data_IF_074718729573
#
_entry.id   IF_074718729573
#
_cell.length_a   1.000
_cell.length_b   1.000
_cell.length_c   1.000
_cell.angle_alpha   90.00
_cell.angle_beta   90.00
_cell.angle_gamma   90.00
#
_symmetry.space_group_name_H-M   'P 1'
#
loop_
_entity.id
_entity.type
_entity.pdbx_description
1 polymer ?
#
# COMPACT_ATOMS: atom_id res chain seq x y z
N UNK A 1 -30.90 -55.91 -4.16
CA UNK A 1 -30.13 -54.79 -2.90
C UNK A 1 -29.51 -53.82 -3.88
N UNK A 2 -29.99 -52.73 -3.79
CA UNK A 2 -28.96 -52.00 -5.05
C UNK A 2 -28.49 -50.85 -3.57
N UNK A 3 -27.11 -50.75 -3.66
CA UNK A 3 -26.08 -50.40 -3.00
C UNK A 3 -26.08 -48.90 -3.33
N UNK A 4 -26.60 -47.69 -2.83
CA UNK A 4 -25.84 -46.60 -3.69
C UNK A 4 -24.58 -45.89 -2.87
N UNK A 5 -24.18 -45.86 -3.79
CA UNK A 5 -22.42 -45.09 -2.74
C UNK A 5 -22.92 -43.47 -3.09
N UNK A 6 -22.87 -42.63 -1.82
CA UNK A 6 -23.38 -41.72 -2.05
C UNK A 6 -21.49 -41.02 -2.09
N UNK A 7 -20.94 -40.53 -3.13
CA UNK A 7 -19.85 -39.60 -3.48
C UNK A 7 -20.25 -38.36 -2.51
N UNK A 8 -19.35 -38.44 -1.09
CA UNK A 8 -19.31 -36.68 -0.30
C UNK A 8 -18.25 -36.26 -1.31
N UNK A 9 -18.97 -34.94 -1.92
CA UNK A 9 -18.16 -33.51 -2.56
C UNK A 9 -17.34 -33.61 -1.61
N UNK A 10 -16.21 -33.19 -0.89
CA UNK A 10 -15.25 -32.70 -0.37
C UNK A 10 -15.49 -31.39 -0.87
N UNK A 11 -15.71 -30.33 -0.99
CA UNK A 11 -15.54 -28.79 -1.03
C UNK A 11 -13.88 -28.76 -0.28
N UNK A 12 -13.42 -28.59 -1.34
CA UNK A 12 -12.04 -28.12 -0.23
C UNK A 12 -11.82 -26.78 -0.74
N UNK A 13 -12.40 -26.11 0.88
CA UNK A 13 -12.43 -24.34 0.50
C UNK A 13 -11.23 -23.67 -0.39
N UNK A 14 -11.50 -23.17 -1.49
CA UNK A 14 -10.31 -22.37 -1.78
C UNK A 14 -9.86 -21.03 -1.09
N UNK A 15 -8.85 -21.30 -0.51
CA UNK A 15 -7.59 -20.66 0.42
C UNK A 15 -7.15 -19.46 -1.05
N UNK A 16 -8.18 -18.61 -1.16
CA UNK A 16 -7.39 -17.68 -1.92
C UNK A 16 -5.99 -17.17 -1.12
N UNK A 17 -4.73 -17.67 -1.77
CA UNK A 17 -3.47 -16.99 -1.45
C UNK A 17 -3.51 -15.34 -1.02
N UNK A 18 -3.01 -14.94 -0.35
CA UNK A 18 -3.64 -13.46 0.21
C UNK A 18 -2.40 -12.88 -0.51
N UNK A 19 -2.05 -11.94 -1.23
CA UNK A 19 -1.09 -11.33 -2.31
C UNK A 19 -0.04 -11.14 -1.32
N UNK A 20 1.19 -11.18 -1.88
CA UNK A 20 2.30 -11.33 -0.91
C UNK A 20 2.65 -9.40 -1.04
N UNK A 21 3.11 -8.98 0.01
CA UNK A 21 3.00 -7.73 0.10
C UNK A 21 4.55 -7.08 -0.33
N UNK A 22 4.35 -6.06 -1.11
CA UNK A 22 5.22 -5.09 -1.41
C UNK A 22 6.22 -4.26 -0.47
N UNK A 23 7.53 -4.73 -0.41
CA UNK A 23 8.36 -4.18 0.80
C UNK A 23 9.22 -2.60 -0.17
N UNK A 24 8.63 -1.47 0.38
CA UNK A 24 9.13 -0.81 -0.11
C UNK A 24 9.67 0.72 0.67
N UNK A 25 11.04 1.20 -0.11
CA UNK A 25 11.71 2.15 1.08
C UNK A 25 11.46 3.60 0.44
N UNK A 26 11.92 4.61 1.53
CA UNK A 26 11.98 5.97 1.06
C UNK A 26 13.06 6.66 -0.34
N UNK A 27 13.02 7.10 -1.37
CA UNK A 27 13.99 7.28 -1.83
C UNK A 27 13.76 8.99 -1.86
N UNK A 28 12.81 9.53 -1.79
CA UNK A 28 12.85 11.02 -1.74
C UNK A 28 11.82 11.69 -0.52
N UNK A 29 11.55 12.66 -0.46
CA UNK A 29 10.73 13.30 0.77
C UNK A 29 10.41 14.87 0.26
N UNK A 30 9.51 14.97 -0.50
CA UNK A 30 9.15 16.78 -0.31
C UNK A 30 7.98 17.48 0.47
N UNK A 31 8.12 17.98 0.75
CA UNK A 31 7.50 18.84 2.30
C UNK A 31 7.11 19.95 1.74
N UNK A 32 5.70 20.90 1.99
CA UNK A 32 5.33 22.20 1.98
C UNK A 32 5.59 23.08 2.88
N UNK A 33 6.31 22.41 3.84
CA UNK A 33 6.71 23.30 5.16
C UNK A 33 8.18 23.64 4.74
N UNK A 34 8.83 24.73 5.71
CA UNK A 34 10.43 24.74 5.77
C UNK A 34 10.83 23.43 5.59
N UNK A 35 12.01 23.51 4.75
CA UNK A 35 12.92 22.12 4.34
C UNK A 35 13.55 22.17 6.19
N UNK A 36 12.98 20.90 6.61
CA UNK A 36 14.29 20.77 8.00
C UNK A 36 14.93 19.15 7.23
N UNK A 37 16.14 19.66 7.41
CA UNK A 37 17.21 18.43 6.82
C UNK A 37 16.85 17.04 8.04
N UNK A 38 16.64 17.45 9.24
CA UNK A 38 16.31 16.20 10.35
C UNK A 38 15.51 15.33 9.60
N UNK A 39 14.44 16.09 9.93
CA UNK A 39 12.51 15.87 9.31
C UNK A 39 12.81 14.81 8.19
N UNK A 40 13.84 15.11 7.00
CA UNK A 40 13.61 14.69 5.64
C UNK A 40 14.61 13.58 6.16
N UNK A 41 15.48 13.25 6.60
CA UNK A 41 16.51 12.47 7.05
C UNK A 41 15.92 11.29 7.91
N UNK A 42 15.10 11.19 8.63
CA UNK A 42 14.28 10.68 9.59
C UNK A 42 12.93 9.75 8.66
N UNK A 43 12.54 10.85 7.62
CA UNK A 43 11.37 9.83 7.11
C UNK A 43 12.46 9.66 5.95
N UNK A 44 13.54 9.84 5.41
CA UNK A 44 14.43 8.65 4.34
C UNK A 44 14.13 7.37 4.84
N UNK A 45 14.23 7.43 6.34
CA UNK A 45 14.67 5.76 7.05
C UNK A 45 13.31 5.14 7.05
N UNK A 46 12.17 5.74 6.91
CA UNK A 46 10.59 5.06 6.71
C UNK A 46 11.16 3.82 5.42
N UNK A 47 9.94 2.67 6.39
CA UNK A 47 9.92 1.34 5.49
C UNK A 47 8.62 1.28 5.17
N UNK A 48 7.98 0.66 3.93
CA UNK A 48 6.67 0.69 3.65
C UNK A 48 6.23 -0.54 3.55
N UNK A 49 5.64 -1.28 3.65
CA UNK A 49 4.74 -2.57 3.54
C UNK A 49 3.48 -2.43 2.82
N UNK A 50 3.22 -2.77 1.56
CA UNK A 50 1.61 -2.43 0.52
C UNK A 50 1.32 -3.71 0.41
N UNK A 51 0.29 -4.02 0.62
CA UNK A 51 -0.78 -4.90 -0.12
C UNK A 51 -1.49 -4.52 -0.76
N UNK A 52 -1.59 -5.27 -2.04
CA UNK A 52 -3.16 -5.16 -2.49
C UNK A 52 -3.48 -5.55 -2.80
N UNK A 53 -5.63 -5.86 -2.61
CA UNK A 53 -6.49 -6.37 -2.37
C UNK A 53 -6.87 -6.26 -3.55
N UNK A 54 -7.98 -6.38 -3.87
CA UNK A 54 -9.07 -6.25 -5.25
C UNK A 54 -10.19 -4.93 -4.68
N UNK A 55 -10.18 -4.78 -3.61
CA UNK A 55 -11.10 -3.69 -3.00
C UNK A 55 -10.41 -2.45 -2.02
N UNK A 56 -9.10 -2.89 -1.60
CA UNK A 56 -8.82 -1.62 -0.99
C UNK A 56 -6.93 -1.94 -0.70
N UNK A 57 -6.01 -1.24 -0.43
CA UNK A 57 -4.78 -1.36 -0.68
C UNK A 57 -4.24 -0.62 1.01
N UNK A 58 -3.64 -1.48 1.63
CA UNK A 58 -3.00 -1.79 3.35
C UNK A 58 -1.54 -1.24 3.14
N UNK A 59 -1.34 -0.25 3.69
CA UNK A 59 -0.28 0.42 3.26
C UNK A 59 0.54 0.10 5.27
N UNK A 60 1.09 0.05 5.75
CA UNK A 60 2.64 -0.59 6.85
C UNK A 60 3.17 0.31 6.71
N UNK A 61 3.71 1.22 7.82
CA UNK A 61 5.08 2.19 7.87
C UNK A 61 5.65 1.64 9.24
N UNK A 62 6.62 1.81 9.10
CA UNK A 62 7.87 1.21 10.37
C UNK A 62 8.71 1.97 9.45
N UNK A 63 9.39 2.30 11.01
CA UNK A 63 10.82 3.33 10.86
C UNK A 63 11.15 3.31 12.33
N UNK A 64 12.40 3.87 12.82
CA UNK A 64 13.31 4.21 14.10
C UNK A 64 13.19 5.23 14.72
N UNK A 65 12.37 6.15 14.30
CA UNK A 65 12.26 7.74 14.34
C UNK A 65 10.41 8.07 14.75
N UNK A 66 9.73 7.04 14.43
CA UNK A 66 8.27 8.08 14.04
C UNK A 66 7.72 5.89 14.64
N UNK A 67 6.23 6.06 15.05
CA UNK A 67 6.12 5.57 15.61
C UNK A 67 5.16 4.86 14.30
N UNK A 68 5.11 3.10 14.46
CA UNK A 68 4.63 2.70 13.09
C UNK A 68 2.82 2.84 13.06
N UNK A 69 2.67 2.95 11.67
CA UNK A 69 1.38 3.03 11.84
C UNK A 69 0.94 2.15 10.35
N UNK A 70 -0.50 1.65 10.32
CA UNK A 70 -1.73 1.11 9.15
C UNK A 70 -2.63 1.85 9.01
N UNK A 71 -2.78 2.35 7.62
CA UNK A 71 -3.93 2.85 7.00
C UNK A 71 -4.39 1.66 5.41
N UNK A 72 -5.80 2.15 5.69
CA UNK A 72 -6.51 1.33 4.36
C UNK A 72 -6.57 2.60 3.44
N UNK A 73 -6.22 2.27 1.77
CA UNK A 73 -6.66 2.88 1.04
C UNK A 73 -7.63 2.43 0.23
N UNK A 74 -8.59 2.85 -0.72
CA UNK A 74 -9.43 3.21 -1.57
C UNK A 74 -9.36 3.08 -2.43
N UNK A 75 -9.48 2.14 -3.66
CA UNK A 75 -8.81 2.52 -5.32
C UNK A 75 -10.15 3.60 -5.56
N UNK A 76 -9.14 4.27 -6.72
CA UNK A 76 -10.51 5.56 -7.08
C UNK A 76 -10.26 5.65 -8.57
N UNK A 77 -9.21 4.62 -9.29
CA UNK A 77 -9.27 4.35 -10.84
C UNK A 77 -9.08 3.16 -11.06
N UNK A 78 -9.29 3.02 -11.89
CA UNK A 78 -9.87 1.48 -12.99
C UNK A 78 -8.25 0.92 -13.50
N UNK A 79 -8.00 -0.12 -13.40
CA UNK A 79 -7.07 -1.23 -14.49
C UNK A 79 -7.02 -0.60 -16.35
N UNK A 80 -6.50 -0.10 -17.42
CA UNK A 80 -5.00 -0.41 -16.92
C UNK A 80 -4.31 0.86 -16.35
N UNK A 81 -5.02 1.92 -16.30
CA UNK A 81 -4.39 2.92 -15.53
C UNK A 81 -3.40 2.75 -14.21
N UNK A 82 -2.57 3.67 -14.22
CA UNK A 82 -1.84 3.59 -12.86
C UNK A 82 -2.95 3.50 -11.46
N UNK A 83 -3.14 2.57 -10.55
CA UNK A 83 -3.64 2.39 -9.24
C UNK A 83 -3.76 3.83 -8.44
N UNK A 84 -4.42 4.52 -8.43
CA UNK A 84 -4.55 5.67 -7.70
C UNK A 84 -5.44 5.39 -6.39
N UNK A 85 -5.18 5.36 -5.07
CA UNK A 85 -5.87 5.37 -4.50
C UNK A 85 -5.93 6.54 -2.91
N UNK A 86 -7.02 6.51 -2.47
CA UNK A 86 -7.07 7.53 -0.88
C UNK A 86 -7.54 7.02 -0.12
N UNK A 87 -6.92 7.48 1.14
CA UNK A 87 -7.43 6.97 2.54
C UNK A 87 -7.61 8.62 3.30
N UNK A 88 -8.93 8.38 4.18
CA UNK A 88 -9.70 9.82 4.34
C UNK A 88 -9.76 9.85 5.66
N UNK A 89 -9.28 11.18 6.96
CA UNK A 89 -9.87 10.90 7.84
C UNK A 89 -10.35 11.99 8.32
N UNK A 90 -10.58 12.62 9.93
CA UNK A 90 -10.96 13.92 10.03
C UNK A 90 -10.54 15.15 9.61
N UNK A 91 -9.13 14.64 9.94
CA UNK A 91 -7.97 16.12 9.64
C UNK A 91 -6.86 15.85 8.29
N UNK A 92 -7.12 14.63 7.91
CA UNK A 92 -6.41 14.61 7.21
C UNK A 92 -6.42 14.05 5.40
N UNK A 93 -5.84 13.62 4.09
CA UNK A 93 -6.03 12.99 3.18
C UNK A 93 -4.77 12.59 2.61
N UNK A 94 -4.82 11.24 2.66
CA UNK A 94 -3.83 10.90 1.63
C UNK A 94 -4.06 10.23 0.69
N UNK A 95 -3.37 10.01 -0.41
CA UNK A 95 -3.21 9.13 -1.64
C UNK A 95 -2.22 8.69 -1.59
N UNK A 96 -2.14 7.43 -2.50
CA UNK A 96 -1.13 6.59 -3.13
C UNK A 96 -1.20 6.68 -4.76
N UNK A 97 -0.21 6.72 -4.98
CA UNK A 97 0.21 6.32 -6.60
C UNK A 97 0.96 5.31 -7.09
N UNK A 98 0.59 4.29 -7.48
CA UNK A 98 1.57 2.99 -8.23
C UNK A 98 1.10 2.88 -9.80
N UNK A 99 2.06 2.18 -10.61
CA UNK A 99 1.78 1.73 -11.64
C UNK A 99 0.47 0.79 -11.60
N UNK A 100 -0.01 0.28 -12.62
CA UNK A 100 -0.91 -0.95 -12.76
C UNK A 100 -0.03 -1.78 -13.56
N UNK A 101 0.52 -3.15 -12.20
CA UNK A 101 1.06 -3.98 -12.54
C UNK A 101 0.88 -5.39 -12.94
N UNK A 102 1.05 -5.67 -14.39
CA UNK A 102 0.06 -6.65 -14.96
C UNK A 102 1.12 -8.04 -14.45
N UNK A 103 2.50 -7.93 -13.60
CA UNK A 103 3.47 -8.68 -13.24
C UNK A 103 4.00 -8.69 -11.95
N UNK A 104 3.41 -9.18 -10.54
CA UNK A 104 3.67 -8.66 -9.40
C UNK A 104 4.94 -8.81 -9.64
N UNK A 105 5.98 -9.35 -9.90
CA UNK A 105 7.53 -9.32 -9.61
C UNK A 105 8.33 -8.05 -9.49
N UNK A 106 8.21 -7.25 -10.28
CA UNK A 106 9.14 -6.29 -10.67
C UNK A 106 9.18 -4.87 -9.90
N UNK A 107 10.50 -4.75 -9.76
CA UNK A 107 10.58 -3.17 -9.07
C UNK A 107 9.68 -2.34 -9.36
N UNK A 108 8.77 -1.14 -8.84
CA UNK A 108 8.08 0.02 -9.10
C UNK A 108 8.69 1.41 -8.14
N UNK A 109 8.57 2.22 -8.66
CA UNK A 109 8.32 3.37 -7.88
C UNK A 109 6.86 3.52 -7.68
N UNK A 110 6.91 4.11 -6.52
CA UNK A 110 5.12 4.61 -6.03
C UNK A 110 5.24 5.89 -5.32
N UNK A 111 4.22 6.77 -5.50
CA UNK A 111 4.18 7.94 -4.50
C UNK A 111 2.93 7.62 -3.37
N UNK A 112 3.35 8.73 -1.93
CA UNK A 112 2.70 8.56 -1.17
C UNK A 112 1.99 9.83 -0.57
N UNK A 113 1.38 9.94 -0.55
CA UNK A 113 0.89 11.70 0.43
C UNK A 113 0.59 11.55 1.28
N UNK A 114 0.83 12.47 2.28
CA UNK A 114 -0.22 12.86 3.21
C UNK A 114 0.01 14.31 3.53
N UNK A 115 -1.66 14.72 3.19
CA UNK A 115 -2.29 16.28 3.54
C UNK A 115 -3.00 16.43 4.43
N UNK A 116 -2.73 17.62 5.22
CA UNK A 116 -3.13 17.85 6.17
C UNK A 116 -3.67 18.98 6.40
N UNK A 117 -4.89 20.33 6.93
CA UNK A 117 -4.64 21.48 6.68
C UNK A 117 -3.44 22.65 7.51
N UNK A 118 -2.46 21.88 7.38
CA UNK A 118 -1.20 22.83 7.80
C UNK A 118 0.47 22.45 7.15
N UNK A 119 0.45 21.39 6.78
CA UNK A 119 1.45 20.53 5.62
C UNK A 119 0.70 19.28 4.63
N UNK A 120 1.98 19.24 3.77
CA UNK A 120 1.67 17.86 2.49
C UNK A 120 3.26 17.90 2.83
N UNK A 121 3.04 16.34 3.11
CA UNK A 121 4.18 15.35 3.10
C UNK A 121 4.22 14.53 1.91
N UNK A 122 4.82 14.27 1.13
CA UNK A 122 5.23 13.66 -0.41
C UNK A 122 6.24 12.70 0.00
N UNK A 123 6.15 11.19 0.01
CA UNK A 123 7.33 10.12 -0.09
C UNK A 123 7.25 9.51 -1.13
N UNK A 124 8.39 9.44 -1.81
CA UNK A 124 8.86 8.73 -3.30
C UNK A 124 9.23 7.58 -3.11
N UNK A 125 9.00 6.31 -3.07
CA UNK A 125 8.91 4.82 -2.88
C UNK A 125 9.50 3.95 -4.32
N UNK A 126 10.62 3.40 -3.83
CA UNK A 126 11.09 2.54 -3.84
C UNK A 126 10.22 1.26 -3.89
N UNK A 127 9.85 0.30 -4.58
CA UNK A 127 9.18 -0.92 -3.98
C UNK A 127 9.36 -2.18 -4.71
N UNK A 128 9.76 -2.91 -3.96
CA UNK A 128 9.85 -4.65 -4.34
C UNK A 128 8.82 -5.66 -4.15
N UNK A 129 8.40 -6.58 -4.53
CA UNK A 129 8.05 -7.77 -4.66
C UNK A 129 8.54 -8.60 -3.25
#
# INVERSE_FOLDING_TARGET
MKTYLLAILLTVPATFAAAEPFKCRVTDVLLSSEENPEFVRKNKQKQFLITVGSESIVIAQSSPDFAPSEREFFPVSEPPSDILAMATDSFSVSTFAMPYLTNSGIRFDATLTLQTANFVNVWTLDCLP
#
